data_IF_584163941506
#
_entry.id   IF_584163941506
#
_cell.length_a   1.000
_cell.length_b   1.000
_cell.length_c   1.000
_cell.angle_alpha   90.00
_cell.angle_beta   90.00
_cell.angle_gamma   90.00
#
_symmetry.space_group_name_H-M   'P 1'
#
loop_
_entity.id
_entity.type
_entity.pdbx_description
1 polymer ?
#
# COMPACT_ATOMS: atom_id res chain seq x y z
N UNK A 1 16.25 7.43 -19.87
CA UNK A 1 14.62 7.37 -19.94
C UNK A 1 14.66 7.32 -18.82
N UNK A 2 12.93 7.82 -18.38
CA UNK A 2 11.88 7.17 -17.00
C UNK A 2 11.62 5.92 -17.59
N UNK A 3 11.44 5.54 -16.82
CA UNK A 3 10.59 4.13 -16.70
C UNK A 3 9.40 3.93 -16.66
N UNK A 4 8.79 3.90 -18.02
CA UNK A 4 7.22 3.80 -18.30
C UNK A 4 6.16 2.93 -17.08
N UNK A 5 5.22 3.42 -16.54
CA UNK A 5 3.93 2.45 -15.95
C UNK A 5 2.84 2.28 -16.83
N UNK A 6 2.24 1.42 -17.15
CA UNK A 6 1.12 1.27 -17.94
C UNK A 6 -0.03 1.69 -16.87
N UNK A 7 -0.33 0.98 -15.71
CA UNK A 7 -0.87 1.27 -14.70
C UNK A 7 -1.48 3.08 -14.47
N UNK A 8 -2.70 3.34 -13.71
CA UNK A 8 -2.87 4.19 -13.40
C UNK A 8 -2.77 4.38 -11.96
N UNK A 9 -1.75 5.29 -11.78
CA UNK A 9 -1.83 5.65 -9.99
C UNK A 9 -2.37 6.51 -9.28
N UNK A 10 -3.51 6.36 -8.22
CA UNK A 10 -4.31 6.87 -7.35
C UNK A 10 -3.25 7.59 -6.65
N UNK A 11 -3.57 9.20 -6.41
CA UNK A 11 -2.79 9.58 -5.47
C UNK A 11 -3.41 10.84 -4.46
N UNK A 12 -2.77 11.36 -3.56
CA UNK A 12 -3.92 12.38 -2.71
C UNK A 12 -4.13 13.19 -3.51
N UNK A 13 -3.03 13.97 -4.30
CA UNK A 13 -2.81 15.33 -4.58
C UNK A 13 -1.72 15.43 -5.14
N UNK A 14 -1.50 16.93 -5.99
CA UNK A 14 -0.77 17.39 -7.28
C UNK A 14 0.80 17.39 -6.62
N UNK A 15 1.35 17.56 -5.31
CA UNK A 15 2.88 17.33 -5.38
C UNK A 15 3.47 15.72 -5.46
N UNK A 16 2.28 14.53 -5.30
CA UNK A 16 2.43 13.50 -5.17
C UNK A 16 2.70 13.10 -6.72
N UNK A 17 1.80 13.21 -7.42
CA UNK A 17 1.76 13.55 -9.17
C UNK A 17 3.29 14.08 -9.63
N UNK A 18 3.20 15.17 -9.11
CA UNK A 18 4.61 15.96 -10.18
C UNK A 18 5.89 15.13 -9.01
N UNK A 19 5.95 14.55 -8.05
CA UNK A 19 7.09 13.34 -7.85
C UNK A 19 6.64 12.38 -8.68
N UNK A 20 5.92 11.65 -8.87
CA UNK A 20 6.23 10.44 -9.59
C UNK A 20 6.45 10.78 -11.06
N UNK A 21 5.53 11.89 -11.66
CA UNK A 21 5.58 12.07 -13.10
C UNK A 21 7.33 12.97 -13.11
N UNK A 22 7.85 13.36 -12.06
CA UNK A 22 9.91 13.24 -12.36
C UNK A 22 10.73 12.37 -12.49
N UNK A 23 9.99 10.63 -11.77
CA UNK A 23 11.00 9.80 -12.47
C UNK A 23 10.49 8.78 -13.09
N UNK A 24 8.72 9.02 -13.44
CA UNK A 24 8.38 7.93 -14.28
C UNK A 24 7.50 8.61 -15.00
N UNK A 25 7.53 7.85 -16.58
CA UNK A 25 6.35 8.01 -17.60
C UNK A 25 5.12 7.84 -16.98
N UNK A 26 4.13 8.42 -16.33
CA UNK A 26 3.02 7.64 -15.50
C UNK A 26 1.90 8.70 -15.37
N UNK A 27 0.93 8.22 -16.07
CA UNK A 27 -0.70 8.66 -15.50
C UNK A 27 -1.22 9.12 -13.97
N UNK A 28 -1.67 9.62 -13.48
CA UNK A 28 -2.29 9.96 -12.36
C UNK A 28 -3.84 10.21 -12.09
N UNK A 29 -4.28 9.39 -11.42
CA UNK A 29 -5.83 10.54 -10.83
C UNK A 29 -5.89 10.55 -8.95
N UNK A 30 -6.25 12.03 -8.96
CA UNK A 30 -5.81 12.46 -7.86
C UNK A 30 -7.14 12.55 -7.26
N UNK A 31 -6.99 12.13 -6.13
CA UNK A 31 -8.61 12.12 -5.27
C UNK A 31 -8.99 13.54 -4.58
N UNK A 32 -8.53 14.16 -4.56
CA UNK A 32 -8.32 15.89 -4.44
C UNK A 32 -8.52 16.17 -2.53
N UNK A 33 -7.50 15.66 -2.35
CA UNK A 33 -7.55 15.13 -0.69
C UNK A 33 -8.39 13.95 -0.06
N UNK A 34 -8.94 13.63 1.39
CA UNK A 34 -9.55 12.97 2.00
C UNK A 34 -10.74 12.27 2.04
N UNK A 35 -11.58 13.52 1.31
CA UNK A 35 -12.75 12.66 0.25
C UNK A 35 -13.12 12.08 -0.95
N UNK A 36 -13.28 10.70 -0.74
CA UNK A 36 -13.48 10.71 -1.98
C UNK A 36 -14.76 9.94 -2.37
N UNK A 37 -15.46 10.60 -3.62
CA UNK A 37 -16.52 10.57 -3.72
C UNK A 37 -17.41 9.19 -4.92
N UNK A 38 -18.62 9.04 -4.71
CA UNK A 38 -19.45 7.57 -4.93
C UNK A 38 -18.52 7.65 -6.79
N UNK A 39 -18.64 8.91 -7.59
CA UNK A 39 -18.50 8.87 -8.89
C UNK A 39 -16.81 8.97 -9.29
N UNK A 40 -16.22 8.98 -8.39
CA UNK A 40 -14.26 9.24 -7.84
C UNK A 40 -13.87 7.57 -8.03
N UNK A 41 -15.16 6.79 -7.10
CA UNK A 41 -14.98 5.20 -7.23
C UNK A 41 -15.41 4.38 -8.55
N UNK A 42 -16.42 4.90 -9.11
CA UNK A 42 -16.91 4.77 -10.10
C UNK A 42 -16.01 5.26 -11.22
N UNK A 43 -15.06 5.97 -11.42
CA UNK A 43 -13.94 6.21 -12.46
C UNK A 43 -13.16 5.42 -12.09
N UNK A 44 -12.62 4.97 -10.81
CA UNK A 44 -11.59 4.54 -10.48
C UNK A 44 -11.66 2.62 -11.04
N UNK A 45 -12.80 2.41 -11.00
CA UNK A 45 -13.31 1.03 -11.37
C UNK A 45 -13.43 0.91 -12.84
N UNK A 46 -13.89 2.06 -13.24
CA UNK A 46 -13.36 1.69 -14.72
C UNK A 46 -12.04 2.09 -15.24
N UNK A 47 -11.03 2.58 -14.36
CA UNK A 47 -9.79 3.14 -14.97
C UNK A 47 -9.17 1.06 -14.61
N UNK A 48 -9.48 0.69 -13.48
CA UNK A 48 -8.67 -0.47 -13.41
C UNK A 48 -9.00 -1.30 -14.66
N UNK A 49 -10.81 -1.36 -14.81
CA UNK A 49 -10.79 -2.55 -15.95
C UNK A 49 -10.09 -1.78 -17.55
N UNK A 50 -10.28 -0.24 -17.68
CA UNK A 50 -9.04 -0.40 -18.96
C UNK A 50 -7.47 -0.31 -18.66
N UNK A 51 -7.14 -0.02 -17.66
CA UNK A 51 -5.54 0.33 -17.62
C UNK A 51 -5.27 -0.66 -16.64
N UNK A 52 -5.80 -0.84 -15.54
CA UNK A 52 -5.29 -1.01 -14.46
C UNK A 52 -4.93 -0.18 -13.85
N UNK A 53 -5.42 0.08 -12.21
CA UNK A 53 -4.71 1.12 -11.22
C UNK A 53 -4.05 0.63 -10.01
N UNK A 54 -3.14 1.16 -10.09
CA UNK A 54 -1.96 1.11 -8.52
C UNK A 54 -2.58 2.33 -7.45
N UNK A 55 -2.79 2.07 -6.41
CA UNK A 55 -3.23 2.99 -5.21
C UNK A 55 -2.42 3.32 -4.55
N UNK A 56 -1.97 4.44 -4.66
CA UNK A 56 -0.29 5.33 -3.85
C UNK A 56 -0.98 6.23 -3.23
N UNK A 57 -1.15 6.13 -1.99
CA UNK A 57 -1.62 7.07 -1.08
C UNK A 57 -0.70 7.35 0.37
N UNK A 58 -0.34 8.53 1.25
CA UNK A 58 0.65 8.52 2.35
C UNK A 58 -0.04 7.21 3.31
N UNK A 59 1.62 6.92 3.69
CA UNK A 59 1.40 6.23 4.76
C UNK A 59 0.93 7.40 6.45
N UNK A 60 -0.77 7.95 6.09
CA UNK A 60 -0.91 8.42 7.40
C UNK A 60 -2.23 7.87 7.50
N UNK A 61 -3.06 8.56 8.26
CA UNK A 61 -4.47 8.35 8.46
C UNK A 61 -5.66 8.81 7.64
N UNK A 62 -5.43 10.00 7.02
CA UNK A 62 -6.12 10.23 5.34
C UNK A 62 -6.28 9.49 4.28
N UNK A 63 -4.59 9.03 3.78
CA UNK A 63 -4.26 7.81 2.88
C UNK A 63 -4.75 6.35 3.27
N UNK A 64 -5.02 5.78 4.47
CA UNK A 64 -5.28 4.49 4.47
C UNK A 64 -6.74 4.92 4.69
N UNK A 65 -7.51 5.71 4.94
CA UNK A 65 -8.80 6.10 4.72
C UNK A 65 -9.44 6.13 3.17
N UNK A 66 -8.80 6.52 2.68
CA UNK A 66 -8.72 6.54 0.83
C UNK A 66 -8.63 5.06 0.36
N UNK A 67 -7.33 4.60 0.84
CA UNK A 67 -7.06 3.05 0.49
C UNK A 67 -8.25 2.40 0.82
N UNK A 68 -8.74 2.31 2.05
CA UNK A 68 -9.72 1.12 2.56
C UNK A 68 -10.99 1.67 1.36
N UNK A 69 -11.67 2.54 1.30
CA UNK A 69 -12.58 2.81 0.43
C UNK A 69 -12.51 2.37 -0.78
N UNK A 70 -11.13 2.78 -1.23
CA UNK A 70 -11.00 2.21 -2.70
C UNK A 70 -10.86 0.83 -2.56
N UNK A 71 -10.56 0.21 -1.80
CA UNK A 71 -10.11 -1.25 -1.36
C UNK A 71 -11.39 -2.09 -1.42
N UNK A 72 -12.32 -1.69 -1.02
CA UNK A 72 -13.49 -1.71 -0.47
C UNK A 72 -14.68 -1.86 -2.39
N UNK A 73 -14.43 -0.92 -2.84
CA UNK A 73 -14.94 -0.50 -3.99
C UNK A 73 -14.38 -1.33 -5.25
N UNK A 74 -13.08 -1.19 -5.18
CA UNK A 74 -12.54 -1.88 -6.20
C UNK A 74 -11.52 -2.93 -5.91
N UNK A 75 -11.84 -4.12 -5.47
CA UNK A 75 -10.82 -5.03 -4.87
C UNK A 75 -9.94 -5.54 -6.04
N UNK A 76 -9.90 -5.56 -7.25
CA UNK A 76 -8.98 -5.80 -7.97
C UNK A 76 -8.18 -4.67 -8.14
N UNK A 77 -8.09 -3.58 -7.98
CA UNK A 77 -7.01 -2.55 -8.05
C UNK A 77 -5.91 -2.86 -6.86
N UNK A 78 -4.69 -2.72 -7.28
CA UNK A 78 -3.21 -2.96 -7.00
C UNK A 78 -3.28 -1.93 -6.16
N UNK A 79 -2.37 -2.02 -4.86
CA UNK A 79 -1.72 -1.33 -4.04
C UNK A 79 -0.17 -1.69 -3.26
N UNK A 80 0.11 0.14 -3.27
CA UNK A 80 1.95 0.58 -3.44
C UNK A 80 1.98 0.80 -1.81
N UNK A 81 2.69 0.91 -0.87
CA UNK A 81 3.22 0.95 0.24
C UNK A 81 4.31 2.46 0.18
N UNK A 82 4.45 2.71 0.86
CA UNK A 82 5.83 3.48 1.40
C UNK A 82 5.63 3.24 2.98
N UNK A 83 6.86 2.82 3.56
CA UNK A 83 7.17 3.23 5.02
C UNK A 83 7.20 4.58 5.23
N UNK A 84 6.66 4.42 6.76
CA UNK A 84 6.61 6.00 7.74
C UNK A 84 8.01 6.74 7.11
N UNK A 85 9.13 5.98 7.66
CA UNK A 85 10.54 6.92 7.42
C UNK A 85 10.72 7.75 5.56
N UNK A 86 10.27 6.55 4.74
CA UNK A 86 10.34 6.75 3.70
C UNK A 86 9.75 7.81 2.79
N UNK A 87 8.84 8.28 3.85
CA UNK A 87 7.59 9.04 3.34
C UNK A 87 7.63 10.42 4.36
N UNK A 88 8.98 10.75 5.13
CA UNK A 88 9.15 11.70 6.20
C UNK A 88 9.68 12.43 5.26
N UNK A 89 9.92 13.98 5.83
CA UNK A 89 10.64 15.32 4.58
C UNK A 89 11.85 15.27 5.59
N UNK A 90 12.63 15.63 4.49
CA UNK A 90 14.04 15.23 4.55
C UNK A 90 14.90 16.47 5.47
N UNK A 91 14.06 17.39 5.97
CA UNK A 91 14.55 18.62 6.89
C UNK A 91 13.13 18.81 7.93
N UNK A 92 13.82 18.99 8.76
CA UNK A 92 12.85 18.98 10.28
C UNK A 92 12.01 20.20 10.29
N UNK A 93 12.50 21.09 9.39
CA UNK A 93 12.07 22.32 9.50
C UNK A 93 10.81 22.89 8.27
N UNK A 94 10.75 21.67 7.31
CA UNK A 94 9.47 21.58 6.12
C UNK A 94 8.02 20.49 6.68
N UNK A 95 7.62 20.79 7.54
CA UNK A 95 6.37 20.23 8.17
C UNK A 95 6.93 18.89 8.80
N UNK A 96 5.92 18.25 9.40
CA UNK A 96 6.09 16.79 9.50
C UNK A 96 4.78 15.79 9.05
N UNK A 97 4.02 16.37 7.69
CA UNK A 97 3.29 15.50 7.04
C UNK A 97 4.40 14.39 6.45
N UNK A 98 3.88 13.76 6.37
CA UNK A 98 4.13 12.01 5.71
C UNK A 98 3.63 12.18 4.26
N UNK A 99 4.45 12.07 3.26
CA UNK A 99 3.97 11.83 2.22
C UNK A 99 4.63 11.27 1.21
N UNK A 100 3.98 11.25 -0.44
CA UNK A 100 4.59 10.53 -1.70
C UNK A 100 5.55 11.81 -2.13
N UNK A 101 5.35 12.92 -2.01
CA UNK A 101 5.69 14.05 -2.65
C UNK A 101 7.30 14.07 -1.90
N UNK A 102 7.79 13.05 -0.68
CA UNK A 102 8.84 13.63 0.04
C UNK A 102 9.81 12.18 -0.26
N UNK A 103 9.22 10.94 -1.19
CA UNK A 103 9.60 10.15 -1.13
C UNK A 103 10.92 9.91 -1.94
N UNK A 104 12.14 9.31 -1.83
CA UNK A 104 13.19 9.76 -2.76
C UNK A 104 13.23 8.61 -4.09
N UNK A 105 13.35 8.59 -4.82
CA UNK A 105 13.39 7.43 -5.68
C UNK A 105 13.41 6.19 -5.77
N UNK A 106 14.29 5.68 -5.17
CA UNK A 106 14.59 4.14 -4.43
C UNK A 106 13.60 3.79 -3.57
N UNK A 107 12.90 4.53 -3.10
CA UNK A 107 11.86 4.15 -1.57
C UNK A 107 10.38 3.81 -2.92
N UNK A 108 10.13 4.73 -4.15
CA UNK A 108 8.99 5.04 -5.13
C UNK A 108 8.96 3.15 -5.98
N UNK A 109 10.59 3.15 -6.17
CA UNK A 109 10.97 2.26 -7.23
C UNK A 109 11.01 0.77 -6.49
N UNK A 110 11.26 1.04 -5.42
CA UNK A 110 10.79 -0.52 -4.42
C UNK A 110 9.00 -0.67 -4.25
N UNK A 111 8.32 0.26 -3.79
CA UNK A 111 7.25 0.23 -3.60
C UNK A 111 6.42 -0.46 -4.95
N UNK A 112 6.08 0.49 -5.92
CA UNK A 112 5.94 0.30 -7.06
C UNK A 112 6.23 -1.45 -7.89
N UNK A 113 7.96 -1.58 -7.86
CA UNK A 113 8.17 -2.65 -8.85
C UNK A 113 7.44 -4.48 -7.65
N UNK A 114 7.37 -4.03 -6.52
CA UNK A 114 6.75 -4.78 -6.00
C UNK A 114 5.37 -5.18 -6.35
N UNK A 115 4.56 -4.64 -6.97
CA UNK A 115 3.18 -4.69 -7.42
C UNK A 115 3.01 -4.88 -8.90
N UNK A 116 4.36 -4.03 -10.05
CA UNK A 116 4.18 -4.05 -10.89
C UNK A 116 4.76 -5.54 -11.39
N UNK A 117 5.34 -6.52 -10.52
CA UNK A 117 6.20 -7.82 -10.74
C UNK A 117 5.20 -8.74 -10.51
N UNK A 118 3.82 -8.65 -9.78
CA UNK A 118 3.40 -9.47 -9.94
C UNK A 118 2.09 -10.14 -10.89
N UNK A 119 2.61 -11.40 -11.69
CA UNK A 119 2.36 -11.98 -12.35
C UNK A 119 1.23 -13.22 -11.77
N UNK A 120 0.25 -12.54 -12.52
CA UNK A 120 -1.17 -13.28 -11.73
C UNK A 120 -0.73 -15.25 -11.17
N UNK A 121 0.20 -15.46 -10.80
CA UNK A 121 0.19 -16.75 -10.36
C UNK A 121 -1.01 -16.60 -8.85
N UNK A 122 -2.12 -17.25 -8.98
CA UNK A 122 -2.94 -17.42 -8.04
C UNK A 122 -2.73 -18.62 -6.90
N UNK A 123 -2.18 -17.82 -6.05
CA UNK A 123 -1.41 -18.31 -4.93
C UNK A 123 -2.53 -18.89 -4.40
N UNK A 124 -2.56 -20.17 -3.69
CA UNK A 124 -3.53 -20.30 -2.95
C UNK A 124 -3.62 -20.34 -1.50
N UNK A 125 -4.01 -18.82 -1.16
CA UNK A 125 -4.43 -18.24 0.24
C UNK A 125 -4.03 -19.43 1.16
N UNK A 126 -2.63 -19.79 2.11
CA UNK A 126 -2.69 -20.61 3.12
C UNK A 126 -2.79 -20.55 4.23
N UNK A 127 -2.79 -19.08 4.70
CA UNK A 127 -2.87 -18.56 6.11
C UNK A 127 -4.50 -18.54 6.64
N UNK A 128 -4.53 -19.11 7.90
CA UNK A 128 -6.02 -19.42 9.00
C UNK A 128 -5.85 -18.27 9.83
N UNK A 129 -7.25 -18.22 10.52
CA UNK A 129 -7.01 -17.34 11.70
C UNK A 129 -6.40 -17.90 12.56
N UNK A 130 -5.91 -19.36 12.48
CA UNK A 130 -4.96 -19.80 13.54
C UNK A 130 -3.87 -19.67 13.65
N UNK A 131 -3.27 -19.51 12.50
CA UNK A 131 -1.97 -19.22 12.21
C UNK A 131 -1.94 -17.46 12.83
N UNK A 132 -2.76 -16.66 12.72
CA UNK A 132 -2.96 -15.60 13.18
C UNK A 132 -2.66 -15.53 15.00
N UNK A 133 -2.73 -16.38 15.51
CA UNK A 133 -3.33 -16.48 16.90
C UNK A 133 -2.01 -16.95 16.95
N UNK A 134 -1.49 -18.16 16.83
CA UNK A 134 -0.01 -18.83 16.70
C UNK A 134 1.24 -17.49 16.70
N UNK A 135 0.98 -16.76 15.55
CA UNK A 135 2.50 -15.82 15.64
C UNK A 135 2.25 -14.38 16.85
N UNK A 136 0.74 -14.72 17.36
CA UNK A 136 0.35 -13.62 18.39
C UNK A 136 0.17 -12.08 17.48
N UNK A 137 -0.56 -12.16 16.62
CA UNK A 137 -0.93 -10.84 15.46
C UNK A 137 -2.50 -10.56 16.58
N UNK A 138 -3.49 -11.45 17.43
CA UNK A 138 -4.27 -11.30 18.12
C UNK A 138 -4.28 -11.86 19.43
N UNK A 139 -4.94 -10.93 20.33
CA UNK A 139 -5.23 -10.86 21.59
C UNK A 139 -3.73 -11.33 22.56
N UNK A 140 -2.66 -10.86 22.23
CA UNK A 140 -1.68 -10.45 22.93
C UNK A 140 -1.38 -9.34 23.26
N UNK A 141 -0.90 -8.74 24.24
CA UNK A 141 -0.18 -7.34 24.95
C UNK A 141 0.92 -6.86 23.63
N UNK A 142 1.49 -7.51 22.95
CA UNK A 142 2.12 -7.46 22.10
C UNK A 142 1.60 -7.41 20.29
N UNK A 143 0.82 -7.76 20.45
CA UNK A 143 0.16 -7.96 19.36
C UNK A 143 0.07 -6.88 18.06
N UNK A 144 -0.04 -5.54 18.60
CA UNK A 144 -0.10 -4.58 17.59
C UNK A 144 1.55 -4.21 17.25
N UNK A 145 2.84 -4.40 18.04
CA UNK A 145 3.77 -3.95 17.29
C UNK A 145 4.05 -5.46 16.53
N UNK A 146 3.50 -6.52 16.29
CA UNK A 146 3.96 -7.48 15.66
C UNK A 146 3.17 -7.49 14.46
N UNK A 147 1.84 -6.96 14.25
CA UNK A 147 1.23 -6.60 12.96
C UNK A 147 1.89 -5.07 12.39
N UNK A 148 2.26 -4.21 13.21
CA UNK A 148 3.45 -2.97 12.77
C UNK A 148 4.58 -3.18 11.93
N UNK A 149 5.43 -4.34 12.46
CA UNK A 149 6.69 -5.07 11.85
C UNK A 149 6.31 -5.48 10.82
N UNK A 150 5.33 -6.37 10.78
CA UNK A 150 4.86 -7.53 9.71
C UNK A 150 4.47 -6.57 8.41
N UNK A 151 3.64 -5.85 8.58
CA UNK A 151 2.88 -4.82 8.10
C UNK A 151 4.32 -3.84 7.16
N UNK A 152 5.24 -3.29 7.86
CA UNK A 152 6.11 -2.78 7.18
C UNK A 152 7.57 -4.04 6.38
N UNK A 153 7.88 -4.81 7.31
CA UNK A 153 8.43 -5.84 6.19
C UNK A 153 7.91 -6.06 5.16
N UNK A 154 6.74 -6.35 4.74
CA UNK A 154 6.14 -7.16 3.59
C UNK A 154 5.59 -5.81 3.27
N UNK A 155 5.55 -4.08 3.20
CA UNK A 155 4.99 -3.44 2.84
C UNK A 155 3.90 -3.25 2.44
N UNK A 156 2.70 -3.82 3.14
CA UNK A 156 1.62 -4.37 3.21
C UNK A 156 -0.02 -3.18 4.04
N UNK A 157 1.12 -2.43 4.61
CA UNK A 157 0.58 -1.25 5.76
C UNK A 157 0.17 -1.77 6.60
N UNK A 158 -0.11 -0.63 7.95
CA UNK A 158 -0.89 -1.09 8.96
C UNK A 158 -2.18 -1.89 8.82
N UNK A 159 -2.27 -2.70 9.74
CA UNK A 159 -3.84 -3.25 9.75
C UNK A 159 -4.30 -3.90 10.91
N UNK A 160 -5.85 -3.72 11.25
CA UNK A 160 -5.88 -4.17 12.49
C UNK A 160 -6.33 -5.80 12.76
N UNK A 161 -6.19 -6.50 13.79
CA UNK A 161 -6.10 -7.80 13.92
C UNK A 161 -7.68 -8.24 13.14
N UNK A 162 -8.64 -7.41 12.95
CA UNK A 162 -9.61 -8.37 12.10
C UNK A 162 -9.69 -8.25 10.40
N UNK A 163 -8.21 -7.25 10.10
CA UNK A 163 -8.44 -7.29 8.52
C UNK A 163 -7.09 -7.14 7.94
N UNK A 164 -6.29 -7.95 9.25
CA UNK A 164 -5.05 -8.38 8.95
C UNK A 164 -4.86 -9.42 7.68
N UNK A 165 -6.14 -10.90 8.09
CA UNK A 165 -6.11 -12.06 6.92
C UNK A 165 -6.73 -11.69 5.56
N UNK A 166 -7.84 -10.94 5.72
CA UNK A 166 -8.18 -10.47 3.86
C UNK A 166 -7.02 -9.70 3.81
N UNK A 167 -6.17 -8.95 4.15
CA UNK A 167 -4.72 -8.23 3.54
C UNK A 167 -3.97 -8.97 3.50
N UNK A 168 -3.57 -9.98 4.34
CA UNK A 168 -2.89 -11.19 3.65
C UNK A 168 -3.36 -11.83 2.43
N UNK A 169 -4.21 -11.93 2.26
CA UNK A 169 -5.40 -12.44 1.22
C UNK A 169 -5.14 -11.58 -0.44
N UNK A 170 -5.33 -10.42 -0.03
CA UNK A 170 -5.28 -9.47 -0.93
C UNK A 170 -4.21 -9.73 -2.09
N UNK A 171 -3.06 -9.47 -0.80
CA UNK A 171 -1.28 -9.65 -1.13
C UNK A 171 -0.84 -10.73 -1.88
N UNK A 172 -1.84 -11.95 -1.84
CA UNK A 172 -1.17 -12.90 -2.19
C UNK A 172 0.07 -13.82 -1.40
N UNK A 173 0.19 -13.05 -0.23
CA UNK A 173 1.02 -13.43 1.08
C UNK A 173 1.23 -14.81 1.75
N UNK A 174 1.73 -15.53 1.12
CA UNK A 174 2.07 -16.96 1.65
C UNK A 174 1.92 -16.87 3.67
N UNK A 175 2.06 -18.29 3.83
CA UNK A 175 2.27 -18.34 5.65
C UNK A 175 3.57 -18.61 5.47
N UNK A 176 4.60 -18.96 4.25
CA UNK A 176 6.08 -18.64 4.31
C UNK A 176 6.63 -17.52 4.63
N UNK A 177 5.87 -16.61 3.93
CA UNK A 177 6.93 -15.15 3.50
C UNK A 177 6.60 -14.90 5.44
N UNK A 178 5.38 -15.17 5.95
CA UNK A 178 4.95 -14.37 7.04
C UNK A 178 5.93 -15.31 8.24
N UNK A 179 6.24 -16.64 8.28
CA UNK A 179 7.56 -16.93 8.99
C UNK A 179 8.69 -16.57 8.67
N UNK A 180 9.11 -16.39 7.47
CA UNK A 180 10.57 -15.59 7.20
C UNK A 180 10.64 -14.43 8.09
N UNK A 181 9.42 -13.78 7.73
CA UNK A 181 9.45 -12.31 7.91
C UNK A 181 9.64 -12.50 9.52
N UNK A 182 8.53 -13.08 10.52
CA UNK A 182 8.67 -13.46 11.71
C UNK A 182 9.67 -13.59 12.68
N UNK A 183 10.54 -14.31 12.07
CA UNK A 183 12.00 -15.31 12.46
C UNK A 183 12.61 -13.98 12.77
N UNK A 184 12.72 -12.63 12.25
CA UNK A 184 13.45 -11.29 12.64
C UNK A 184 12.90 -10.26 13.51
N UNK A 185 11.37 -11.14 14.09
CA UNK A 185 10.72 -10.15 15.31
C UNK A 185 11.45 -10.53 16.84
N UNK A 186 12.32 -9.63 16.96
CA UNK A 186 12.51 -9.50 18.86
C UNK A 186 11.95 -8.92 19.38
#
# INVERSE_FOLDING_TARGET
MKRKIAEIIVVEGRDDTANLKRFYEVETYETRGSAISQEDLERIKRLNDLHGVIVFTDPDFNGERIRKIIMAAVPSAKHAFLNRDEAAPSSKTKGRSLGIEHAAFEDLDRALSQVLGVAEEKSRFDITRSDLIRFGFLAGLDSRKRREYLGQQLRIGYTNGKQLLKRLEMFGISLAEVEKVMEGYE
#
